data_IF_497687950039
#
_entry.id   IF_497687950039
#
_cell.length_a   1.000
_cell.length_b   1.000
_cell.length_c   1.000
_cell.angle_alpha   90.00
_cell.angle_beta   90.00
_cell.angle_gamma   90.00
#
_symmetry.space_group_name_H-M   'P 1'
#
loop_
_entity.id
_entity.type
_entity.pdbx_description
1 polymer ?
#
# COMPACT_ATOMS: atom_id res chain seq x y z
N UNK A 1 18.18 6.03 -26.64
CA UNK A 1 18.90 5.01 -27.37
C UNK A 1 17.97 3.58 -28.19
N UNK A 2 18.74 3.45 -29.78
CA UNK A 2 17.26 2.75 -30.72
C UNK A 2 17.67 1.22 -30.47
N UNK A 3 18.42 0.94 -29.20
CA UNK A 3 18.48 -0.38 -28.71
C UNK A 3 17.35 -0.94 -28.92
N UNK A 4 17.65 -2.53 -29.03
CA UNK A 4 16.34 -3.14 -29.00
C UNK A 4 16.36 -3.92 -28.21
N UNK A 5 17.17 -3.68 -27.14
CA UNK A 5 17.63 -5.01 -26.18
C UNK A 5 18.10 -3.88 -24.89
N UNK A 6 18.19 -4.76 -23.90
CA UNK A 6 18.68 -4.12 -22.33
C UNK A 6 19.33 -5.19 -22.04
N UNK A 7 20.78 -4.93 -21.67
CA UNK A 7 21.67 -5.91 -21.08
C UNK A 7 21.63 -5.47 -19.31
N UNK A 8 21.11 -6.69 -18.49
CA UNK A 8 21.22 -6.43 -17.61
C UNK A 8 21.73 -7.62 -16.71
N UNK A 9 21.89 -7.44 -15.64
CA UNK A 9 22.46 -8.50 -14.59
C UNK A 9 21.71 -10.26 -14.86
N UNK A 10 22.23 -11.46 -14.94
CA UNK A 10 21.47 -12.44 -15.14
C UNK A 10 20.66 -12.99 -14.29
N UNK A 11 20.65 -12.51 -12.52
CA UNK A 11 20.28 -12.97 -11.59
C UNK A 11 19.16 -11.95 -11.41
N UNK A 12 18.88 -10.33 -11.94
CA UNK A 12 17.71 -10.43 -12.50
C UNK A 12 16.75 -10.49 -13.39
N UNK A 13 17.40 -11.03 -14.33
CA UNK A 13 16.16 -11.36 -16.09
C UNK A 13 15.80 -12.65 -15.10
N UNK A 14 16.20 -13.63 -14.45
CA UNK A 14 15.37 -14.80 -13.61
C UNK A 14 14.61 -14.65 -12.39
N UNK A 15 14.59 -13.25 -11.80
CA UNK A 15 13.87 -12.88 -10.83
C UNK A 15 12.66 -12.36 -11.65
N UNK A 16 12.99 -11.69 -12.34
CA UNK A 16 11.87 -11.01 -13.32
C UNK A 16 10.99 -12.33 -14.22
N UNK A 17 11.72 -13.09 -14.76
CA UNK A 17 11.11 -14.54 -15.64
C UNK A 17 10.13 -15.18 -13.93
N UNK A 18 10.73 -15.42 -13.26
CA UNK A 18 10.59 -16.40 -12.39
C UNK A 18 8.99 -15.22 -11.75
N UNK A 19 9.20 -14.18 -11.18
CA UNK A 19 7.93 -13.54 -10.81
C UNK A 19 6.64 -13.71 -11.87
N UNK A 20 7.13 -12.86 -13.28
CA UNK A 20 6.40 -13.04 -14.52
C UNK A 20 5.10 -13.99 -14.39
N UNK A 21 6.48 -15.67 -14.02
CA UNK A 21 5.33 -16.72 -14.45
C UNK A 21 4.21 -16.76 -13.29
N UNK A 22 4.52 -16.11 -12.33
CA UNK A 22 3.36 -16.10 -11.09
C UNK A 22 2.32 -14.97 -11.55
N UNK A 23 2.65 -14.07 -11.71
CA UNK A 23 1.81 -12.38 -12.34
C UNK A 23 1.01 -13.34 -13.62
N UNK A 24 1.08 -14.05 -14.15
CA UNK A 24 0.74 -14.62 -15.27
C UNK A 24 -0.19 -15.46 -15.17
N UNK A 25 -0.33 -16.37 -14.00
CA UNK A 25 -1.35 -17.31 -13.09
C UNK A 25 -2.17 -16.56 -12.20
N UNK A 26 -1.73 -15.65 -11.47
CA UNK A 26 -2.60 -14.51 -11.02
C UNK A 26 -3.63 -13.68 -11.81
N UNK A 27 -3.29 -12.90 -12.67
CA UNK A 27 -3.86 -12.38 -13.75
C UNK A 27 -5.10 -13.06 -14.70
N UNK A 28 -4.58 -14.90 -14.75
CA UNK A 28 -5.62 -15.44 -15.52
C UNK A 28 -6.34 -16.19 -14.35
N UNK A 29 -6.72 -15.56 -13.25
CA UNK A 29 -7.20 -16.27 -11.99
C UNK A 29 -7.01 -17.91 -12.09
N UNK A 30 -5.72 -17.93 -11.92
CA UNK A 30 -5.11 -19.47 -11.83
C UNK A 30 -4.55 -19.74 -9.96
N UNK A 31 -4.45 -19.09 -9.20
CA UNK A 31 -3.80 -18.78 -8.43
C UNK A 31 -4.70 -18.12 -7.44
N UNK A 32 -4.86 -18.18 -6.06
CA UNK A 32 -5.67 -17.56 -4.99
C UNK A 32 -4.65 -16.15 -4.98
N UNK A 33 -4.98 -15.17 -3.77
CA UNK A 33 -4.09 -13.82 -3.41
C UNK A 33 -3.00 -15.35 -2.59
N UNK A 34 -3.31 -15.66 -1.25
CA UNK A 34 -2.35 -16.43 -0.79
C UNK A 34 -1.20 -17.02 -1.45
N UNK A 35 -1.93 -18.30 -2.29
CA UNK A 35 -1.08 -18.87 -3.35
C UNK A 35 -0.11 -17.23 -3.98
N UNK A 36 -0.35 -16.61 -4.58
CA UNK A 36 0.27 -15.42 -5.11
C UNK A 36 1.51 -14.93 -4.16
N UNK A 37 0.77 -14.67 -3.16
CA UNK A 37 1.81 -14.04 -2.09
C UNK A 37 2.99 -14.68 -2.06
N UNK A 38 2.79 -16.27 -1.74
CA UNK A 38 3.33 -17.06 -1.09
C UNK A 38 4.69 -17.54 -1.73
N UNK A 39 4.04 -17.76 -3.50
CA UNK A 39 5.27 -18.16 -4.39
C UNK A 39 5.96 -16.55 -4.76
N UNK A 40 5.49 -15.32 -4.36
CA UNK A 40 5.83 -14.27 -4.88
C UNK A 40 7.11 -14.05 -3.52
N UNK A 41 6.67 -14.58 -2.68
CA UNK A 41 7.59 -13.80 -0.76
C UNK A 41 8.85 -15.22 -1.18
N UNK A 42 8.37 -16.56 -1.73
CA UNK A 42 9.45 -17.38 -1.83
C UNK A 42 10.56 -16.97 -2.94
N UNK A 43 9.88 -16.61 -4.02
CA UNK A 43 10.84 -16.03 -5.38
C UNK A 43 11.97 -14.86 -4.57
N UNK A 44 10.77 -13.61 -4.27
CA UNK A 44 11.97 -12.62 -3.94
C UNK A 44 12.81 -13.15 -2.90
N UNK A 45 12.57 -13.95 -1.77
CA UNK A 45 13.58 -14.30 -0.42
C UNK A 45 14.19 -15.31 -1.26
N UNK A 46 14.38 -16.09 -1.97
CA UNK A 46 15.41 -16.62 -3.08
C UNK A 46 16.59 -15.88 -3.30
N UNK A 47 15.92 -14.52 -4.36
CA UNK A 47 16.73 -13.95 -5.04
C UNK A 47 17.45 -12.87 -4.23
N UNK A 48 17.33 -12.56 -2.80
CA UNK A 48 17.99 -11.93 -1.97
C UNK A 48 18.92 -13.13 -1.43
N UNK A 49 18.85 -13.87 -1.32
CA UNK A 49 19.65 -14.58 -0.78
C UNK A 49 21.10 -14.83 -1.78
N UNK A 50 20.34 -15.04 -3.02
CA UNK A 50 21.45 -15.40 -3.96
C UNK A 50 22.19 -14.00 -4.19
N UNK A 51 21.65 -12.85 -4.24
CA UNK A 51 22.96 -11.54 -4.19
C UNK A 51 23.06 -11.04 -3.09
N UNK A 52 23.07 -12.19 -1.92
CA UNK A 52 23.40 -10.90 -0.78
C UNK A 52 24.56 -10.49 -0.41
N UNK A 53 25.51 -11.27 -1.38
CA UNK A 53 27.00 -10.40 -0.83
C UNK A 53 27.47 -10.22 -2.00
N UNK A 54 27.21 -10.55 -3.23
CA UNK A 54 27.71 -10.28 -4.51
C UNK A 54 27.07 -10.95 -5.63
N UNK A 55 26.94 -10.12 -6.67
CA UNK A 55 26.41 -10.87 -8.09
C UNK A 55 27.22 -11.79 -8.81
N UNK A 56 27.24 -12.73 -9.70
CA UNK A 56 27.84 -13.51 -10.53
C UNK A 56 29.18 -12.57 -11.22
N UNK A 57 28.69 -11.35 -11.81
CA UNK A 57 29.12 -10.76 -13.15
C UNK A 57 28.45 -11.64 -14.30
N UNK A 58 27.70 -12.26 -14.34
CA UNK A 58 26.80 -12.65 -15.71
C UNK A 58 25.90 -11.44 -16.11
N UNK A 59 25.60 -11.23 -17.43
CA UNK A 59 24.88 -10.61 -17.99
C UNK A 59 24.14 -11.26 -18.97
N UNK A 60 23.04 -10.86 -19.70
CA UNK A 60 22.17 -11.11 -20.73
C UNK A 60 21.45 -10.01 -21.24
N UNK A 61 21.15 -10.36 -22.22
CA UNK A 61 20.49 -9.37 -23.34
C UNK A 61 18.83 -9.87 -23.02
N UNK A 62 17.86 -8.88 -22.47
CA UNK A 62 16.54 -8.87 -22.34
C UNK A 62 15.74 -7.45 -23.63
N UNK A 63 15.03 -8.40 -24.06
CA UNK A 63 13.80 -7.41 -25.12
C UNK A 63 13.36 -6.62 -24.53
N UNK A 64 13.16 -5.33 -25.10
CA UNK A 64 12.31 -4.22 -24.62
C UNK A 64 10.22 -4.84 -24.91
N UNK A 65 10.54 -5.76 -25.65
CA UNK A 65 9.10 -6.06 -25.68
C UNK A 65 8.69 -6.97 -24.57
N UNK A 66 9.77 -7.57 -23.97
CA UNK A 66 9.59 -8.63 -23.10
C UNK A 66 9.47 -7.97 -22.06
N UNK A 67 10.16 -6.94 -21.30
CA UNK A 67 10.39 -5.94 -20.43
C UNK A 67 8.66 -5.08 -20.33
N UNK A 68 8.16 -5.08 -21.17
CA UNK A 68 6.65 -4.10 -21.15
C UNK A 68 5.75 -5.28 -21.04
N UNK A 69 6.15 -6.47 -21.76
CA UNK A 69 4.85 -7.51 -21.20
C UNK A 69 5.34 -7.62 -19.35
N UNK A 70 6.37 -7.82 -18.93
CA UNK A 70 6.39 -7.65 -17.63
C UNK A 70 5.52 -6.40 -16.74
N UNK A 71 6.20 -5.32 -17.50
CA UNK A 71 5.80 -4.13 -16.52
C UNK A 71 4.08 -3.88 -16.73
N UNK A 72 3.50 -4.57 -18.01
CA UNK A 72 2.01 -5.07 -18.16
C UNK A 72 1.17 -5.98 -17.31
N UNK A 73 1.96 -7.25 -16.98
CA UNK A 73 1.67 -7.80 -15.85
C UNK A 73 1.89 -7.60 -14.51
N UNK A 74 2.53 -6.51 -13.93
CA UNK A 74 2.56 -5.84 -12.83
C UNK A 74 1.43 -4.81 -12.78
N UNK A 75 0.91 -3.84 -13.73
CA UNK A 75 -0.18 -2.85 -13.96
C UNK A 75 -1.06 -4.16 -13.91
N UNK A 76 -1.46 -4.93 -14.58
CA UNK A 76 -2.55 -5.59 -14.06
C UNK A 76 -3.23 -6.31 -12.92
N UNK A 77 -2.12 -6.52 -12.15
CA UNK A 77 -1.95 -7.58 -11.06
C UNK A 77 -2.46 -5.82 -10.15
N UNK A 78 -1.95 -4.68 -10.39
CA UNK A 78 -1.94 -3.68 -9.38
C UNK A 78 -3.31 -3.21 -9.31
N UNK A 79 -4.41 -3.12 -10.83
CA UNK A 79 -5.34 -2.57 -10.93
C UNK A 79 -6.47 -3.65 -9.96
N UNK A 80 -6.34 -4.83 -10.40
CA UNK A 80 -7.21 -5.74 -9.26
C UNK A 80 -6.34 -5.47 -7.78
N UNK A 81 -5.82 -5.06 -7.32
CA UNK A 81 -4.98 -4.49 -6.01
C UNK A 81 -5.86 -3.62 -5.59
N UNK A 82 -6.64 -2.48 -6.71
CA UNK A 82 -6.70 -1.18 -6.59
C UNK A 82 -8.26 -1.23 -6.25
N UNK A 83 -9.03 -2.11 -7.24
CA UNK A 83 -10.03 -2.36 -7.23
C UNK A 83 -10.79 -3.42 -5.33
N UNK A 84 -10.06 -4.24 -5.56
CA UNK A 84 -10.14 -4.76 -3.79
C UNK A 84 -10.18 -3.66 -3.15
N UNK A 85 -9.18 -3.17 -3.09
CA UNK A 85 -8.77 -1.64 -1.84
C UNK A 85 -10.22 -0.86 -2.05
N UNK A 86 -10.61 -0.43 -3.13
CA UNK A 86 -12.06 0.62 -3.06
C UNK A 86 -12.91 -0.46 -2.79
N UNK A 87 -13.34 -1.68 -3.06
CA UNK A 87 -14.20 -2.32 -2.68
C UNK A 87 -14.03 -2.44 -0.92
N UNK A 88 -12.93 -2.90 -0.29
CA UNK A 88 -12.67 -2.72 1.37
C UNK A 88 -12.57 -1.44 1.96
N UNK A 89 -12.80 -0.55 1.53
CA UNK A 89 -12.43 0.73 1.79
C UNK A 89 -14.24 1.34 1.32
N UNK A 90 -15.25 0.72 0.77
CA UNK A 90 -16.40 1.30 0.66
C UNK A 90 -16.33 2.70 -0.10
N UNK A 91 -15.56 2.53 -1.14
CA UNK A 91 -15.23 3.64 -2.15
C UNK A 91 -14.08 4.72 -2.00
N UNK A 92 -13.16 4.40 -0.78
CA UNK A 92 -11.86 4.90 -0.08
C UNK A 92 -10.88 3.88 -0.59
N UNK A 93 -9.62 3.98 -1.06
CA UNK A 93 -8.33 2.90 -0.42
C UNK A 93 -8.48 3.44 0.81
N UNK A 94 -7.87 2.35 1.92
CA UNK A 94 -7.64 2.10 2.28
C UNK A 94 -6.16 1.93 2.87
N UNK A 95 -5.17 2.81 3.23
CA UNK A 95 -4.34 3.16 2.85
C UNK A 95 -3.14 2.32 3.70
N UNK A 96 -3.94 1.40 5.12
CA UNK A 96 -2.94 0.66 5.62
C UNK A 96 -4.47 -0.89 5.77
N UNK A 97 -3.55 -2.20 5.92
CA UNK A 97 -4.71 -3.49 6.46
C UNK A 97 -4.02 -4.31 7.06
N UNK A 98 -4.38 -4.65 7.94
CA UNK A 98 -3.88 -6.50 8.79
C UNK A 98 -4.16 -7.49 7.83
N UNK A 99 -3.34 -8.80 8.10
CA UNK A 99 -3.44 -9.77 7.54
C UNK A 99 -3.48 -10.63 9.05
N UNK A 100 -4.43 -11.05 9.12
CA UNK A 100 -4.62 -12.47 10.31
C UNK A 100 -4.42 -13.64 9.84
N UNK A 101 -3.65 -14.71 10.54
CA UNK A 101 -3.54 -15.65 9.87
C UNK A 101 -5.15 -16.56 10.21
N UNK A 102 -5.73 -17.05 9.96
CA UNK A 102 -7.29 -17.63 10.11
C UNK A 102 -7.19 -19.66 9.97
N UNK A 103 -6.00 -19.88 9.26
CA UNK A 103 -5.60 -21.36 9.13
C UNK A 103 -4.20 -21.69 8.95
N UNK A 104 -3.38 -22.27 10.01
CA UNK A 104 -1.97 -22.68 10.22
C UNK A 104 -1.93 -23.81 10.65
N UNK A 105 -1.00 -24.73 10.19
CA UNK A 105 -0.43 -26.09 10.41
C UNK A 105 1.20 -25.64 11.88
N UNK A 106 1.18 -26.15 12.52
CA UNK A 106 2.19 -25.86 13.39
C UNK A 106 3.63 -26.90 12.88
N UNK A 107 4.92 -26.72 13.27
CA UNK A 107 5.71 -26.93 12.43
C UNK A 107 6.43 -28.32 13.76
N UNK A 108 6.74 -29.29 13.24
CA UNK A 108 7.15 -29.75 13.73
C UNK A 108 8.01 -31.19 13.43
N UNK A 109 9.31 -31.38 14.39
CA UNK A 109 10.54 -32.10 13.72
C UNK A 109 9.96 -33.74 13.57
N UNK A 110 10.99 -34.52 12.69
CA UNK A 110 11.19 -35.35 12.70
C UNK A 110 9.85 -36.69 13.30
N UNK A 111 10.81 -36.22 15.09
CA UNK A 111 9.90 -37.11 16.07
C UNK A 111 8.57 -36.61 16.37
N UNK A 112 7.86 -35.79 15.30
CA UNK A 112 6.44 -35.03 16.13
C UNK A 112 6.81 -33.79 17.42
N UNK A 113 8.17 -33.60 17.84
CA UNK A 113 7.91 -32.53 18.69
C UNK A 113 7.98 -31.08 18.20
N UNK A 114 7.56 -29.50 18.72
CA UNK A 114 6.82 -28.23 18.20
C UNK A 114 8.59 -28.16 17.80
N UNK A 115 8.87 -27.57 16.77
CA UNK A 115 9.63 -26.23 16.00
C UNK A 115 9.69 -25.13 16.80
N UNK A 116 10.68 -25.15 18.20
CA UNK A 116 10.49 -23.64 18.41
C UNK A 116 11.39 -22.29 17.66
N UNK A 117 10.74 -21.05 17.33
CA UNK A 117 11.60 -19.69 17.58
C UNK A 117 12.56 -19.63 18.00
N UNK A 118 13.32 -18.44 18.11
CA UNK A 118 14.09 -18.30 19.39
C UNK A 118 13.34 -16.73 20.13
N UNK A 119 12.11 -17.22 20.28
CA UNK A 119 11.24 -16.56 21.21
C UNK A 119 10.61 -17.46 22.06
N UNK A 120 10.61 -18.26 21.67
CA UNK A 120 10.14 -19.58 22.33
C UNK A 120 8.28 -20.21 22.16
N UNK A 121 8.19 -19.45 20.59
CA UNK A 121 7.29 -19.49 20.70
C UNK A 121 6.93 -20.82 19.32
N UNK A 122 6.06 -21.97 19.21
CA UNK A 122 5.93 -22.86 18.63
C UNK A 122 6.17 -22.09 16.91
N UNK A 123 6.97 -22.86 15.81
CA UNK A 123 6.40 -22.01 14.58
C UNK A 123 5.32 -22.94 13.84
N UNK A 124 4.92 -21.98 12.98
CA UNK A 124 3.75 -22.66 12.25
C UNK A 124 3.94 -22.33 10.60
N UNK A 125 3.45 -22.64 9.84
CA UNK A 125 3.04 -22.33 8.57
C UNK A 125 1.87 -21.81 8.16
N UNK A 126 1.57 -20.59 8.04
CA UNK A 126 0.15 -20.08 7.66
C UNK A 126 -0.46 -20.48 6.20
N UNK A 127 -1.35 -20.99 6.13
CA UNK A 127 -2.06 -21.66 5.01
C UNK A 127 -2.75 -20.72 4.42
N UNK A 128 -3.93 -19.29 5.47
CA UNK A 128 -4.70 -18.62 4.83
C UNK A 128 -5.00 -17.58 5.87
N UNK A 129 -5.23 -16.39 5.11
CA UNK A 129 -4.96 -14.96 5.84
C UNK A 129 -6.48 -14.64 5.61
N UNK A 130 -6.91 -13.89 6.89
CA UNK A 130 -8.01 -12.85 6.76
C UNK A 130 -7.66 -11.69 6.34
N UNK A 131 -7.74 -10.98 5.57
CA UNK A 131 -7.09 -9.37 5.04
C UNK A 131 -8.45 -8.32 5.97
N UNK A 132 -8.00 -7.36 6.99
CA UNK A 132 -8.73 -6.47 7.53
C UNK A 132 -8.16 -4.98 6.92
N UNK A 133 -8.94 -3.97 6.26
CA UNK A 133 -8.57 -2.70 6.07
C UNK A 133 -8.68 -1.91 7.44
N UNK A 134 -7.41 -0.86 8.09
CA UNK A 134 -7.93 -0.19 8.69
C UNK A 134 -8.82 0.85 8.88
N UNK A 135 -8.71 1.44 9.52
CA UNK A 135 -9.53 2.83 9.47
C UNK A 135 -8.92 3.96 8.82
N UNK A 136 -9.74 4.76 8.43
CA UNK A 136 -8.97 5.52 6.92
C UNK A 136 -7.33 6.08 7.52
N UNK A 137 -6.93 6.54 6.57
CA UNK A 137 -5.61 7.70 6.78
C UNK A 137 -5.68 8.14 5.98
N UNK A 138 -5.33 9.46 5.99
CA UNK A 138 -5.51 10.78 4.50
C UNK A 138 -4.43 9.86 3.63
N UNK A 139 -3.46 9.38 3.70
CA UNK A 139 -2.27 9.24 2.76
C UNK A 139 -3.19 8.37 1.42
N UNK A 140 -3.91 7.72 1.87
CA UNK A 140 -4.61 6.45 0.80
C UNK A 140 -5.18 7.78 -0.39
N UNK A 141 -6.13 8.53 0.30
CA UNK A 141 -6.94 9.40 -0.40
C UNK A 141 -6.60 9.94 -1.31
N UNK A 142 -5.11 10.85 -0.63
CA UNK A 142 -4.30 11.83 -0.91
C UNK A 142 -3.44 10.92 -2.00
N UNK A 143 -3.36 9.83 -2.44
CA UNK A 143 -2.21 9.48 -3.19
C UNK A 143 -3.10 8.55 -4.51
N UNK A 144 -3.94 8.12 -4.74
CA UNK A 144 -5.29 7.90 -5.36
C UNK A 144 -5.88 9.44 -5.76
N UNK A 145 -6.27 10.34 -5.40
CA UNK A 145 -7.20 11.36 -6.32
C UNK A 145 -6.10 11.61 -7.36
N UNK A 146 -5.07 12.07 -6.53
CA UNK A 146 -4.31 12.55 -8.03
C UNK A 146 -3.89 11.75 -9.49
N UNK A 147 -4.47 10.67 -9.58
CA UNK A 147 -3.98 9.35 -10.33
C UNK A 147 -5.70 9.15 -11.23
N UNK A 148 -7.21 9.18 -10.82
CA UNK A 148 -8.13 8.90 -11.47
C UNK A 148 -8.52 10.76 -11.78
N UNK A 149 -9.67 10.49 -12.68
CA UNK A 149 -10.42 11.38 -13.17
C UNK A 149 -11.08 12.32 -12.27
N UNK A 150 -11.46 13.26 -12.79
CA UNK A 150 -11.99 14.55 -12.47
C UNK A 150 -13.65 14.15 -11.51
N UNK A 151 -14.59 13.54 -12.23
CA UNK A 151 -15.91 12.78 -11.55
C UNK A 151 -15.47 11.93 -10.47
N UNK A 152 -14.38 10.93 -10.71
CA UNK A 152 -14.01 10.22 -9.74
C UNK A 152 -13.08 10.54 -8.32
N UNK A 153 -12.34 11.79 -8.53
CA UNK A 153 -11.88 12.33 -7.55
C UNK A 153 -12.72 13.53 -6.90
N UNK A 154 -14.08 14.01 -7.10
CA UNK A 154 -15.01 14.92 -6.88
C UNK A 154 -15.83 14.06 -5.74
N UNK A 155 -16.17 12.67 -6.36
CA UNK A 155 -16.87 11.91 -5.27
C UNK A 155 -16.17 11.67 -4.38
N UNK A 156 -14.58 11.18 -4.61
CA UNK A 156 -13.71 11.30 -3.45
C UNK A 156 -13.61 12.05 -2.54
N UNK A 157 -13.41 13.50 -2.67
CA UNK A 157 -13.31 14.38 -1.92
C UNK A 157 -14.93 14.63 -1.02
N UNK A 158 -15.84 14.37 -1.42
CA UNK A 158 -17.32 14.20 -0.86
C UNK A 158 -17.59 13.07 0.13
N UNK A 159 -16.91 11.88 -0.19
CA UNK A 159 -16.33 10.87 0.75
C UNK A 159 -15.56 11.31 1.83
N UNK A 160 -14.21 11.65 1.51
CA UNK A 160 -13.76 11.67 2.35
C UNK A 160 -14.08 12.71 3.29
N UNK A 161 -15.26 13.87 3.14
CA UNK A 161 -15.61 14.84 4.06
C UNK A 161 -16.81 14.29 5.31
N UNK A 162 -17.05 13.11 4.34
CA UNK A 162 -18.15 11.89 5.21
C UNK A 162 -17.67 11.34 6.24
N UNK A 163 -16.01 10.84 5.80
CA UNK A 163 -15.15 10.02 7.18
C UNK A 163 -14.59 10.83 8.37
N UNK A 164 -14.09 10.33 9.25
CA UNK A 164 -13.25 10.54 10.47
C UNK A 164 -12.15 11.39 10.19
N UNK A 165 -11.69 11.41 8.64
CA UNK A 165 -10.41 12.73 8.52
C UNK A 165 -11.08 13.82 8.38
N UNK A 166 -12.09 14.23 8.18
CA UNK A 166 -12.33 15.62 7.95
C UNK A 166 -12.21 16.20 9.40
N UNK A 167 -12.20 17.21 10.25
CA UNK A 167 -12.54 18.08 11.22
C UNK A 167 -13.66 19.31 10.53
N UNK A 168 -15.11 19.08 10.97
CA UNK A 168 -15.92 19.78 10.22
C UNK A 168 -16.05 21.71 11.16
N UNK A 169 -14.73 21.49 12.81
CA UNK A 169 -14.70 22.67 12.91
C UNK A 169 -13.36 23.29 12.89
N UNK A 170 -12.73 22.84 12.24
CA UNK A 170 -11.64 23.50 11.56
C UNK A 170 -11.28 23.44 10.45
N UNK A 171 -12.28 22.91 9.49
CA UNK A 171 -12.28 23.09 8.48
C UNK A 171 -10.95 22.16 7.72
N UNK A 172 -10.72 21.33 8.77
CA UNK A 172 -9.00 20.82 8.03
C UNK A 172 -9.60 18.91 8.08
N UNK A 173 -8.13 18.50 7.57
CA UNK A 173 -8.15 16.97 6.98
C UNK A 173 -7.44 16.54 8.21
N UNK A 174 -7.37 15.27 9.17
CA UNK A 174 -6.84 15.37 9.97
C UNK A 174 -5.67 13.77 9.16
N UNK A 175 -4.93 13.31 10.05
CA UNK A 175 -3.90 12.32 9.69
C UNK A 175 -4.74 10.99 9.32
N UNK A 176 -5.69 10.68 10.40
CA UNK A 176 -6.58 9.48 10.53
C UNK A 176 -8.02 10.28 11.18
N UNK A 177 -8.41 8.74 10.57
CA UNK A 177 -9.57 8.84 11.19
C UNK A 177 -9.62 8.13 12.80
N UNK A 178 -10.64 7.51 13.85
CA UNK A 178 -10.03 7.46 15.24
C UNK A 178 -9.66 5.88 14.35
N UNK A 179 -8.34 5.22 15.50
CA UNK A 179 -8.14 4.15 15.55
C UNK A 179 -8.70 3.28 16.89
N UNK A 180 -9.39 3.76 17.91
CA UNK A 180 -8.97 3.61 19.03
C UNK A 180 -9.47 1.78 19.55
N UNK A 181 -10.91 1.22 18.07
CA UNK A 181 -10.50 -0.16 18.04
C UNK A 181 -9.53 -0.90 17.50
N UNK A 182 -8.69 -0.10 17.05
CA UNK A 182 -7.35 -1.00 16.22
C UNK A 182 -6.76 -2.51 17.41
N UNK A 183 -6.25 -3.16 17.34
CA UNK A 183 -4.87 -3.65 17.83
C UNK A 183 -4.07 -2.96 17.69
N UNK A 184 -3.40 -3.00 18.80
CA UNK A 184 -1.88 -2.60 19.44
C UNK A 184 -1.20 -2.91 18.05
N UNK A 185 -0.94 -3.82 17.18
CA UNK A 185 -0.07 -3.81 16.16
C UNK A 185 0.15 -2.96 15.34
N UNK A 186 -0.98 -2.20 15.22
CA UNK A 186 -1.09 -1.09 14.46
C UNK A 186 0.02 -0.01 15.13
N UNK A 187 0.86 -0.11 15.85
CA UNK A 187 2.26 0.46 15.91
C UNK A 187 1.72 1.82 16.99
N UNK A 188 3.02 2.40 17.23
CA UNK A 188 3.05 3.36 17.71
C UNK A 188 2.03 4.82 17.21
N UNK A 189 1.63 4.86 16.36
CA UNK A 189 0.18 5.48 16.16
C UNK A 189 -1.41 5.01 16.77
N UNK A 190 -1.60 4.07 17.05
CA UNK A 190 -2.44 3.30 18.39
C UNK A 190 -2.04 3.45 19.70
N UNK A 191 -0.58 3.79 19.90
CA UNK A 191 -0.62 4.24 21.21
C UNK A 191 -0.58 5.32 21.51
N UNK A 192 -0.60 6.83 20.38
CA UNK A 192 -0.85 7.73 20.86
C UNK A 192 -1.77 8.73 21.58
N UNK A 193 -2.10 9.41 22.22
CA UNK A 193 -2.82 9.84 22.73
C UNK A 193 -3.76 10.72 21.17
N UNK A 194 -5.30 10.09 20.63
CA UNK A 194 -5.68 11.20 20.11
C UNK A 194 -5.53 12.81 19.96
N UNK A 195 -5.40 12.98 18.49
CA UNK A 195 -4.45 14.85 18.17
C UNK A 195 -3.21 14.69 18.53
N UNK A 196 -2.44 13.69 18.90
CA UNK A 196 -1.22 13.93 18.78
C UNK A 196 -0.19 12.93 17.63
N UNK A 197 0.31 13.68 17.07
CA UNK A 197 1.30 12.82 16.49
C UNK A 197 0.48 12.06 14.85
N UNK A 198 0.48 11.10 14.68
CA UNK A 198 0.37 10.42 12.94
C UNK A 198 -1.44 10.33 13.99
N UNK A 199 -1.80 10.82 14.96
CA UNK A 199 -3.13 9.87 16.01
C UNK A 199 -4.24 11.04 15.62
N UNK A 200 -5.22 11.45 14.53
CA UNK A 200 -6.34 11.88 14.52
C UNK A 200 -5.97 13.31 14.93
N UNK A 201 -4.58 13.80 14.24
CA UNK A 201 -4.39 14.95 13.95
C UNK A 201 -4.11 15.63 12.80
N UNK A 202 -4.42 17.14 12.77
CA UNK A 202 -3.91 17.86 11.40
C UNK A 202 -2.62 18.03 11.43
N UNK A 203 -1.94 17.30 10.63
CA UNK A 203 -0.62 17.37 10.10
C UNK A 203 -0.34 17.98 8.84
N UNK A 204 0.28 19.40 8.57
CA UNK A 204 -0.39 20.52 7.85
C UNK A 204 0.40 19.48 6.24
N UNK A 205 1.41 18.91 6.57
CA UNK A 205 2.40 18.40 5.13
C UNK A 205 1.51 17.49 4.69
N UNK A 206 0.80 16.37 5.28
CA UNK A 206 -0.12 15.82 4.69
C UNK A 206 -1.19 16.29 4.46
N UNK A 207 -1.77 17.02 4.65
CA UNK A 207 -3.15 17.77 4.63
C UNK A 207 -2.84 18.51 3.36
N UNK A 208 -1.69 19.57 2.98
CA UNK A 208 -1.23 19.76 1.39
C UNK A 208 -1.03 18.98 0.11
N UNK A 209 -0.21 17.60 0.76
CA UNK A 209 -0.27 16.44 0.09
C UNK A 209 -2.07 16.28 -0.76
N UNK A 210 -2.47 16.03 0.18
CA UNK A 210 -3.97 15.61 -0.47
C UNK A 210 -4.53 17.20 -1.18
N UNK A 211 -4.75 18.50 -0.96
CA UNK A 211 -4.61 19.40 -1.52
C UNK A 211 -3.90 19.57 -2.64
N UNK A 212 -2.99 19.25 -2.67
CA UNK A 212 -2.26 19.05 -4.39
C UNK A 212 -2.95 18.16 -4.92
N UNK A 213 -3.41 17.28 -4.46
CA UNK A 213 -4.03 15.95 -5.18
C UNK A 213 -5.14 16.31 -6.10
N UNK A 214 -6.17 17.54 -5.55
CA UNK A 214 -7.11 18.32 -5.94
C UNK A 214 -6.66 18.88 -7.63
N UNK A 215 -5.53 19.62 -7.25
CA UNK A 215 -5.05 19.97 -8.61
C UNK A 215 -4.81 19.33 -9.64
N UNK A 216 -3.66 18.11 -9.01
CA UNK A 216 -3.56 17.27 -9.98
C UNK A 216 -4.85 16.52 -10.86
N UNK A 217 -5.58 16.52 -9.87
CA UNK A 217 -7.09 15.50 -10.39
C UNK A 217 -8.25 16.77 -11.54
N UNK A 218 -7.84 18.02 -11.19
CA UNK A 218 -8.55 18.90 -12.24
C UNK A 218 -9.81 20.20 -11.43
N UNK A 219 -10.37 19.35 -9.75
CA UNK A 219 -11.04 19.79 -9.18
C UNK A 219 -10.60 21.17 -8.65
N UNK A 220 -10.53 21.88 -9.15
CA UNK A 220 -10.31 23.73 -8.41
C UNK A 220 -11.18 24.27 -8.05
N UNK A 221 -12.45 24.01 -7.92
CA UNK A 221 -13.61 24.66 -6.80
C UNK A 221 -12.77 24.11 -6.00
N UNK A 222 -12.95 22.75 -5.59
CA UNK A 222 -12.73 21.96 -4.40
C UNK A 222 -11.43 22.54 -3.67
N UNK A 223 -10.40 22.35 -4.46
CA UNK A 223 -9.38 23.02 -3.74
C UNK A 223 -9.29 24.62 -3.65
N UNK A 224 -9.52 25.56 -4.00
CA UNK A 224 -9.84 26.74 -3.39
C UNK A 224 -10.42 26.89 -2.45
N UNK A 225 -11.38 26.49 -2.38
CA UNK A 225 -12.64 25.89 -1.14
C UNK A 225 -11.61 25.19 0.24
N UNK A 226 -11.00 24.76 -0.25
CA UNK A 226 -10.07 23.37 1.05
C UNK A 226 -9.13 24.85 1.25
N UNK A 227 -8.28 25.43 0.26
CA UNK A 227 -7.00 25.66 0.49
C UNK A 227 -7.40 27.43 1.44
N UNK A 228 -8.19 27.73 1.45
CA UNK A 228 -8.89 29.33 1.99
C UNK A 228 -9.02 28.64 3.34
N UNK A 229 -9.85 27.93 3.89
CA UNK A 229 -9.89 27.60 4.81
C UNK A 229 -8.52 26.91 5.69
N UNK A 230 -7.88 25.93 5.24
CA UNK A 230 -6.81 24.87 5.76
C UNK A 230 -5.56 25.86 6.18
N UNK A 231 -4.97 26.72 5.38
CA UNK A 231 -4.32 27.84 5.57
C UNK A 231 -4.73 28.93 6.41
N UNK A 232 -3.91 28.77 7.59
CA UNK A 232 -3.93 29.72 8.42
C UNK A 232 -2.93 31.10 7.94
N UNK A 233 -4.13 32.12 7.33
CA UNK A 233 -3.19 33.66 7.02
C UNK A 233 -2.36 33.30 8.57
N UNK A 234 -1.64 34.15 7.56
CA UNK A 234 -0.38 35.20 8.73
C UNK A 234 -1.21 36.48 9.73
N UNK A 235 -1.97 37.15 8.92
CA UNK A 235 -2.88 38.14 9.38
C UNK A 235 -3.31 37.31 10.90
N UNK A 236 -3.77 36.43 11.27
CA UNK A 236 -4.70 35.61 12.10
C UNK A 236 -3.47 35.73 13.57
N UNK A 237 -2.25 35.21 13.45
CA UNK A 237 -1.44 34.97 14.18
C UNK A 237 -1.34 36.54 14.85
N UNK A 238 -0.72 37.46 14.46
CA UNK A 238 -0.98 38.95 15.30
C UNK A 238 -2.01 39.35 15.47
N UNK A 239 -3.06 39.39 15.52
CA UNK A 239 -4.40 39.77 15.69
C UNK A 239 -4.63 39.31 17.38
N UNK A 240 -3.97 38.47 17.86
CA UNK A 240 -4.34 38.28 19.13
C UNK A 240 -3.02 38.79 20.60
#
# INVERSE_FOLDING_TARGET
>A
NGSETVVMPAEIAKYLDDVKAVLDKYNNGQVSDFEYWDEVATIRENYRESVKLYLSGEETEVSKDYINEVFSAFAAKIDKGIEKAVEMGNGLVPTYFTHEAVDFEPVVDENGNPVMSHYGLQKAVVKEFKTVALPYFLEGPARMMGNVNEETAREMYNNVKKTGLYDEKLAMYKTSASIEGCSMEAGRCRAFTPGWQERENVFLHMEYKYILSMIRAGICPEFYDTITRALIPVSYTHLR
#
